data_IF_609326186190
#
_entry.id   IF_609326186190
#
_cell.length_a   1.000
_cell.length_b   1.000
_cell.length_c   1.000
_cell.angle_alpha   90.00
_cell.angle_beta   90.00
_cell.angle_gamma   90.00
#
_symmetry.space_group_name_H-M   'P 1'
#
loop_
_entity.id
_entity.type
_entity.pdbx_description
1 polymer ?
#
# COMPACT_ATOMS: atom_id res chain seq x y z
N UNK A 1 -14.05 26.14 -8.13
CA UNK A 1 -14.05 24.88 -7.04
C UNK A 1 -14.92 23.47 -7.54
N UNK A 2 -15.71 23.32 -8.47
CA UNK A 2 -16.61 22.48 -8.92
C UNK A 2 -15.15 21.60 -9.93
N UNK A 3 -14.44 21.92 -10.66
CA UNK A 3 -13.13 21.32 -11.10
C UNK A 3 -12.17 20.77 -10.76
N UNK A 4 -12.13 21.28 -9.18
CA UNK A 4 -10.74 20.88 -8.29
C UNK A 4 -11.57 19.50 -7.49
N UNK A 5 -12.57 19.93 -7.24
CA UNK A 5 -13.43 18.38 -6.34
C UNK A 5 -13.31 17.26 -7.29
N UNK A 6 -13.57 17.06 -8.65
CA UNK A 6 -13.79 16.38 -9.87
C UNK A 6 -12.56 15.95 -10.24
N UNK A 7 -11.52 16.80 -10.19
CA UNK A 7 -9.89 16.26 -10.39
C UNK A 7 -9.58 15.99 -8.50
N UNK A 8 -9.92 15.63 -7.84
CA UNK A 8 -10.28 14.87 -6.37
C UNK A 8 -10.78 14.16 -6.41
N UNK A 9 -11.85 13.94 -7.05
CA UNK A 9 -12.65 12.25 -6.92
C UNK A 9 -12.33 11.24 -8.23
N UNK A 10 -11.84 11.66 -9.22
CA UNK A 10 -10.78 11.38 -10.49
C UNK A 10 -9.24 10.87 -10.14
N UNK A 11 -8.78 11.13 -8.66
CA UNK A 11 -7.61 10.37 -8.06
C UNK A 11 -7.62 9.64 -7.30
N UNK A 12 -9.33 9.09 -6.95
CA UNK A 12 -9.16 8.15 -5.67
C UNK A 12 -10.02 7.23 -7.04
N UNK A 13 -10.54 7.31 -7.67
CA UNK A 13 -11.09 6.02 -8.51
C UNK A 13 -9.84 5.57 -9.28
N UNK A 14 -9.15 6.35 -9.74
CA UNK A 14 -8.03 6.20 -10.68
C UNK A 14 -7.40 4.89 -9.83
N UNK A 15 -6.72 5.36 -8.68
CA UNK A 15 -5.90 4.75 -7.82
C UNK A 15 -6.58 3.97 -7.14
N UNK A 16 -7.62 3.49 -6.91
CA UNK A 16 -8.19 1.66 -6.79
C UNK A 16 -8.06 1.43 -8.04
N UNK A 17 -8.63 1.47 -8.89
CA UNK A 17 -8.44 0.99 -10.61
C UNK A 17 -7.60 0.53 -10.76
N UNK A 18 -6.36 1.32 -10.62
CA UNK A 18 -4.98 0.98 -11.05
C UNK A 18 -4.57 -0.02 -10.09
N UNK A 19 -4.82 -0.19 -8.45
CA UNK A 19 -4.51 -1.61 -7.82
C UNK A 19 -4.72 -2.70 -8.65
N UNK A 20 -6.36 -2.38 -8.82
CA UNK A 20 -6.98 -3.76 -9.23
C UNK A 20 -6.60 -4.29 -10.80
N UNK A 21 -5.75 -3.40 -11.39
CA UNK A 21 -5.59 -3.46 -12.81
C UNK A 21 -4.00 -4.48 -12.48
N UNK A 22 -3.33 -3.63 -11.20
CA UNK A 22 -2.12 -4.55 -10.37
C UNK A 22 -2.73 -5.99 -10.23
N UNK A 23 -3.99 -6.34 -9.88
CA UNK A 23 -4.05 -7.93 -9.39
C UNK A 23 -4.11 -7.40 -8.00
N UNK A 24 -4.80 -6.37 -7.24
CA UNK A 24 -5.17 -5.83 -5.71
C UNK A 24 -6.21 -5.80 -5.54
N UNK A 25 -6.95 -6.75 -4.99
CA UNK A 25 -8.51 -6.42 -4.06
C UNK A 25 -8.00 -5.56 -3.12
N UNK A 26 -9.29 -5.15 -2.65
CA UNK A 26 -9.31 -4.13 -0.96
C UNK A 26 -9.40 -5.29 -0.28
N UNK A 27 -10.02 -6.15 -0.83
CA UNK A 27 -10.14 -7.80 0.18
C UNK A 27 -8.59 -7.84 1.10
N UNK A 28 -7.56 -8.14 -0.21
CA UNK A 28 -6.15 -8.68 -0.07
C UNK A 28 -5.45 -7.85 1.12
N UNK A 29 -5.60 -6.35 0.94
CA UNK A 29 -4.94 -5.62 1.74
C UNK A 29 -5.72 -5.74 3.18
N UNK A 30 -7.12 -5.82 3.13
CA UNK A 30 -8.02 -6.17 4.40
C UNK A 30 -7.18 -7.38 5.00
N UNK A 31 -6.79 -8.46 4.55
CA UNK A 31 -6.63 -9.79 4.90
C UNK A 31 -4.82 -9.80 5.49
N UNK A 32 -4.36 -8.49 5.18
CA UNK A 32 -3.08 -8.10 5.78
C UNK A 32 -3.18 -7.60 7.09
N UNK A 33 -4.41 -6.61 6.60
CA UNK A 33 -5.04 -6.15 8.10
C UNK A 33 -5.49 -6.98 9.69
N UNK A 34 -5.58 -7.69 8.89
CA UNK A 34 -6.40 -8.70 10.03
C UNK A 34 -5.55 -9.87 10.63
N UNK A 35 -4.47 -10.25 9.76
CA UNK A 35 -3.05 -11.09 9.89
C UNK A 35 -2.23 -10.21 10.75
N UNK A 36 -2.44 -8.38 10.85
CA UNK A 36 -1.56 -7.92 11.97
C UNK A 36 -2.11 -7.77 13.13
N UNK A 37 -3.49 -7.98 12.98
CA UNK A 37 -4.21 -6.99 14.33
C UNK A 37 -5.05 -8.34 15.12
N UNK A 38 -5.62 -9.75 14.23
CA UNK A 38 -6.01 -10.16 15.08
C UNK A 38 -5.80 -10.87 16.27
N UNK A 39 -4.15 -11.16 17.06
CA UNK A 39 -3.71 -11.49 18.31
C UNK A 39 -4.29 -10.47 19.15
N UNK A 40 -4.69 -9.13 18.81
CA UNK A 40 -4.33 -8.20 19.52
C UNK A 40 -6.02 -7.78 19.93
N UNK A 41 -6.93 -8.17 19.02
CA UNK A 41 -8.37 -7.68 19.00
C UNK A 41 -9.10 -9.26 18.69
N UNK A 42 -9.60 -9.98 19.91
CA UNK A 42 -10.08 -11.20 19.61
C UNK A 42 -11.76 -11.04 18.48
N UNK A 43 -12.39 -10.10 19.06
CA UNK A 43 -13.46 -10.10 18.19
C UNK A 43 -13.52 -9.28 17.13
N UNK A 44 -12.58 -9.41 16.42
CA UNK A 44 -11.87 -8.42 14.89
C UNK A 44 -12.65 -9.36 13.85
N UNK A 45 -13.33 -8.28 13.26
CA UNK A 45 -14.47 -9.12 11.67
C UNK A 45 -13.38 -8.41 10.64
N UNK A 46 -13.65 -9.36 9.28
CA UNK A 46 -12.54 -8.56 8.37
C UNK A 46 -13.61 -7.17 7.77
N UNK A 47 -15.06 -7.28 8.22
CA UNK A 47 -15.32 -5.69 8.10
C UNK A 47 -14.75 -4.84 8.68
N UNK A 48 -14.31 -4.74 9.80
CA UNK A 48 -13.19 -3.81 10.08
C UNK A 48 -11.99 -3.09 9.66
N UNK A 49 -11.65 -4.65 9.06
CA UNK A 49 -10.34 -4.41 8.06
C UNK A 49 -10.91 -3.32 7.15
N UNK A 50 -11.61 -4.08 6.50
CA UNK A 50 -11.96 -3.36 4.75
C UNK A 50 -12.24 -1.93 5.29
N UNK A 51 -13.06 -1.51 6.40
CA UNK A 51 -13.55 0.04 6.27
C UNK A 51 -12.16 0.59 7.07
N UNK A 52 -11.16 0.00 7.57
CA UNK A 52 -10.10 0.92 8.11
C UNK A 52 -9.40 0.78 6.47
N UNK A 53 -9.01 -0.17 5.78
CA UNK A 53 -8.14 0.32 4.64
C UNK A 53 -8.76 1.19 3.65
N UNK A 54 -10.41 1.17 3.37
CA UNK A 54 -11.07 2.18 2.94
C UNK A 54 -11.14 3.65 3.28
N UNK A 55 -10.66 3.93 4.68
CA UNK A 55 -10.56 4.97 5.16
C UNK A 55 -8.86 5.53 4.92
N UNK A 56 -8.14 4.75 4.56
CA UNK A 56 -6.85 5.01 4.13
C UNK A 56 -6.54 5.55 2.79
N UNK A 57 -7.70 4.92 2.05
CA UNK A 57 -7.53 4.93 0.62
C UNK A 57 -8.24 6.08 0.04
N UNK A 58 -9.33 6.86 0.74
CA UNK A 58 -9.35 8.13 0.64
C UNK A 58 -9.04 8.92 0.67
N UNK A 59 -7.46 9.03 1.35
CA UNK A 59 -6.39 10.17 1.64
C UNK A 59 -5.69 10.44 0.49
N UNK A 60 -6.14 11.69 0.09
CA UNK A 60 -4.98 12.52 -0.81
C UNK A 60 -3.60 12.05 -1.10
N UNK A 61 -3.07 11.92 -0.27
CA UNK A 61 -1.85 11.44 -0.02
C UNK A 61 -1.05 9.88 -0.49
N UNK A 62 -2.17 9.25 0.02
CA UNK A 62 -2.07 7.91 -0.16
C UNK A 62 -2.47 7.22 -1.40
N UNK A 63 -3.51 8.21 -2.25
CA UNK A 63 -3.80 7.88 -3.57
C UNK A 63 -3.08 8.54 -4.45
N UNK A 64 -1.92 10.10 -4.25
CA UNK A 64 -0.74 10.08 -4.69
C UNK A 64 0.61 9.17 -4.50
N UNK A 65 0.71 8.34 -3.38
CA UNK A 65 1.62 7.84 -3.40
C UNK A 65 1.47 5.88 -4.37
N UNK A 66 0.23 5.65 -4.07
CA UNK A 66 -0.39 4.55 -4.95
C UNK A 66 -0.03 4.90 -6.35
N UNK A 67 -0.93 5.91 -7.41
CA UNK A 67 -0.36 6.60 -8.67
C UNK A 67 0.90 6.80 -9.00
N UNK A 68 1.70 7.58 -8.40
CA UNK A 68 3.57 7.15 -8.18
C UNK A 68 4.03 6.16 -8.50
N UNK A 69 3.95 5.24 -7.60
CA UNK A 69 4.72 4.17 -7.40
C UNK A 69 4.35 3.50 -8.64
N UNK A 70 3.11 2.90 -8.86
CA UNK A 70 2.53 2.21 -10.28
C UNK A 70 2.63 2.56 -11.40
N UNK A 71 2.83 4.20 -11.32
CA UNK A 71 3.32 4.34 -12.69
C UNK A 71 4.73 4.15 -12.90
N UNK A 72 5.51 4.65 -11.92
CA UNK A 72 6.53 4.14 -12.30
C UNK A 72 6.88 2.29 -12.11
N UNK A 73 6.24 1.58 -11.90
CA UNK A 73 6.15 0.56 -11.99
C UNK A 73 6.13 -0.21 -13.00
N UNK A 74 5.05 0.23 -13.71
CA UNK A 74 4.23 0.01 -15.39
C UNK A 74 5.74 1.23 -16.22
N UNK A 75 6.59 2.17 -15.97
CA UNK A 75 7.35 2.57 -16.59
C UNK A 75 8.50 2.30 -16.94
N UNK A 76 9.05 1.08 -15.95
CA UNK A 76 10.09 0.26 -15.76
C UNK A 76 9.53 -0.54 -16.57
N UNK A 77 8.53 -1.53 -16.28
CA UNK A 77 8.19 -2.76 -17.52
C UNK A 77 7.93 -2.49 -19.05
N UNK A 78 7.81 -0.97 -19.60
CA UNK A 78 7.84 -0.80 -21.04
C UNK A 78 8.71 -0.23 -21.53
N UNK A 79 10.22 -0.35 -20.14
CA UNK A 79 11.60 0.21 -20.49
C UNK A 79 11.67 1.97 -21.19
N UNK A 80 11.13 2.58 -20.49
CA UNK A 80 10.94 3.68 -20.82
C UNK A 80 11.78 4.77 -19.56
N UNK A 81 11.81 4.18 -18.77
CA UNK A 81 12.65 5.38 -17.75
C UNK A 81 14.34 5.26 -18.27
N UNK A 82 14.99 6.36 -18.10
CA UNK A 82 16.30 6.56 -18.29
C UNK A 82 17.51 6.03 -17.18
N UNK A 83 18.65 5.75 -17.81
CA UNK A 83 19.58 4.68 -17.04
C UNK A 83 20.03 5.74 -15.96
N UNK A 84 20.75 4.78 -15.02
CA UNK A 84 20.36 3.68 -14.61
C UNK A 84 19.19 3.20 -13.93
N UNK A 85 18.06 4.35 -13.50
CA UNK A 85 17.09 4.41 -13.57
C UNK A 85 16.07 3.23 -14.01
N UNK A 86 16.48 2.72 -15.19
CA UNK A 86 15.63 1.65 -15.42
C UNK A 86 16.14 0.50 -14.81
N UNK A 87 17.02 0.06 -14.71
CA UNK A 87 17.90 -0.99 -14.44
C UNK A 87 17.44 -1.17 -13.12
N UNK A 88 17.77 0.02 -12.23
CA UNK A 88 17.83 0.48 -11.06
C UNK A 88 15.96 -1.01 -10.35
N UNK A 89 15.00 0.05 -10.85
CA UNK A 89 13.76 -0.49 -10.66
C UNK A 89 12.87 -1.65 -10.86
N UNK A 90 13.60 -1.88 -12.52
CA UNK A 90 13.68 -3.36 -13.12
C UNK A 90 13.79 -4.43 -12.24
N UNK A 91 15.44 -4.54 -11.24
CA UNK A 91 15.67 -5.86 -11.12
C UNK A 91 15.46 -5.57 -9.79
N UNK A 92 14.87 -4.53 -9.08
CA UNK A 92 14.42 -4.05 -7.30
C UNK A 92 15.68 -4.31 -6.87
N UNK A 93 16.59 -3.10 -6.82
CA UNK A 93 17.75 -3.03 -6.74
C UNK A 93 17.67 -2.85 -4.93
N UNK A 94 17.99 -3.58 -4.22
CA UNK A 94 17.94 -3.44 -2.75
C UNK A 94 18.33 -2.97 -2.08
N UNK A 95 19.51 -1.85 -2.65
CA UNK A 95 19.60 -0.64 -1.63
C UNK A 95 18.84 1.00 -2.34
N UNK A 96 18.17 0.59 -3.12
CA UNK A 96 17.20 1.47 -4.08
C UNK A 96 16.63 2.16 -3.07
N UNK A 97 16.07 1.95 -2.28
CA UNK A 97 15.25 2.68 -0.41
C UNK A 97 14.31 3.44 -0.98
N UNK A 98 13.93 3.84 -2.31
CA UNK A 98 13.47 5.24 -2.33
C UNK A 98 11.36 4.80 -2.69
N UNK A 99 11.96 3.47 -3.35
CA UNK A 99 10.67 2.57 -2.98
C UNK A 99 10.05 2.41 -1.72
N UNK A 100 10.77 1.93 -0.28
CA UNK A 100 10.49 2.51 1.02
C UNK A 100 9.75 3.63 1.64
N UNK A 101 10.56 4.75 0.58
CA UNK A 101 10.47 6.24 1.29
C UNK A 101 9.10 6.43 0.65
N UNK A 102 8.96 6.38 -0.46
CA UNK A 102 6.67 6.28 -0.64
C UNK A 102 6.19 4.91 -0.06
N UNK A 103 6.72 4.46 0.25
CA UNK A 103 5.91 3.62 0.87
C UNK A 103 5.54 4.57 2.57
N UNK A 104 6.58 5.08 2.94
CA UNK A 104 6.72 5.46 4.37
C UNK A 104 5.96 7.17 4.44
N UNK A 105 5.81 7.43 3.03
CA UNK A 105 5.10 8.65 3.29
C UNK A 105 3.45 8.51 3.18
N UNK A 106 2.65 7.07 3.06
CA UNK A 106 1.49 6.68 3.57
C UNK A 106 1.40 6.09 5.09
N UNK A 107 2.90 5.22 5.39
CA UNK A 107 2.70 5.23 6.94
C UNK A 107 2.69 6.58 8.24
N UNK A 108 3.71 7.28 7.28
CA UNK A 108 3.39 8.72 8.30
C UNK A 108 2.27 9.31 8.77
N UNK A 109 1.32 9.21 7.91
CA UNK A 109 0.10 9.73 8.17
C UNK A 109 -0.47 9.28 9.63
N UNK A 110 -0.23 8.26 10.28
CA UNK A 110 -0.51 7.55 11.35
C UNK A 110 0.28 7.18 12.34
N UNK A 111 1.26 7.87 12.52
CA UNK A 111 2.48 7.58 13.60
C UNK A 111 3.51 6.34 13.30
N UNK A 112 4.07 6.27 14.96
CA UNK A 112 5.05 5.37 14.99
C UNK A 112 4.72 3.93 15.09
N UNK A 113 3.29 3.70 15.55
CA UNK A 113 2.95 2.08 15.47
C UNK A 113 2.75 1.56 14.05
N UNK A 114 2.13 2.42 12.57
CA UNK A 114 2.32 1.87 11.65
C UNK A 114 3.62 1.38 10.98
N UNK A 115 4.57 2.42 11.55
CA UNK A 115 6.37 1.97 10.95
C UNK A 115 6.84 0.74 11.37
N UNK A 116 6.23 0.64 12.91
CA UNK A 116 6.40 -1.05 13.39
C UNK A 116 5.37 -2.19 12.87
N UNK A 117 4.40 -1.87 12.24
CA UNK A 117 3.51 -2.97 11.46
C UNK A 117 4.30 -3.34 9.94
N UNK A 118 4.40 -2.14 9.43
CA UNK A 118 4.87 -1.67 8.14
C UNK A 118 6.42 -2.74 8.25
N UNK A 119 7.32 -2.36 8.91
CA UNK A 119 8.67 -3.46 9.16
C UNK A 119 8.85 -4.55 9.55
N UNK A 120 7.37 -5.25 10.42
CA UNK A 120 6.97 -6.36 10.47
C UNK A 120 6.55 -7.19 8.65
N UNK A 121 5.14 -6.44 8.36
CA UNK A 121 4.80 -6.45 7.10
C UNK A 121 5.98 -7.52 5.93
N UNK A 122 6.34 -6.02 5.85
CA UNK A 122 7.93 -6.07 4.87
C UNK A 122 8.47 -7.39 5.09
N UNK A 123 8.93 -7.47 6.14
CA UNK A 123 9.65 -8.51 6.23
C UNK A 123 8.88 -9.90 6.19
N UNK A 124 7.55 -10.41 6.56
CA UNK A 124 7.11 -11.63 6.67
C UNK A 124 6.15 -11.59 4.93
N UNK A 125 5.97 -10.89 4.07
CA UNK A 125 5.36 -10.76 3.14
C UNK A 125 4.07 -12.22 2.61
N UNK A 126 3.26 -11.91 3.69
CA UNK A 126 2.39 -12.89 3.41
C UNK A 126 1.16 -12.08 2.56
N UNK A 127 0.43 -13.42 2.49
CA UNK A 127 -0.83 -13.26 1.17
C UNK A 127 -0.16 -12.26 0.46
N UNK A 128 -0.98 -10.98 -0.17
CA UNK A 128 -0.79 -10.80 -1.53
C UNK A 128 0.50 -10.53 -1.79
N UNK A 129 1.32 -10.11 -0.63
CA UNK A 129 2.72 -9.56 -1.31
C UNK A 129 3.76 -10.70 -1.14
N UNK A 130 3.58 -11.74 -1.37
CA UNK A 130 3.84 -12.75 -1.74
C UNK A 130 3.65 -12.87 -2.96
N UNK A 131 2.70 -12.70 -3.62
CA UNK A 131 2.09 -12.88 -5.09
C UNK A 131 3.04 -11.71 -6.00
N UNK A 132 2.62 -10.64 -5.15
CA UNK A 132 3.34 -8.96 -5.72
C UNK A 132 5.11 -9.38 -5.76
N UNK A 133 5.48 -10.00 -4.46
CA UNK A 133 6.96 -10.28 -4.84
C UNK A 133 7.51 -11.21 -5.88
N UNK A 134 6.78 -12.50 -6.47
CA UNK A 134 7.04 -13.15 -7.04
C UNK A 134 6.99 -12.44 -8.64
N UNK A 135 8.20 -12.52 -9.20
CA UNK A 135 8.10 -11.43 -10.69
C UNK A 135 8.12 -12.77 -11.47
N UNK A 136 8.62 -14.02 -11.39
CA UNK A 136 8.69 -14.96 -12.50
C UNK A 136 7.28 -15.52 -12.74
N UNK A 137 6.56 -15.44 -11.39
CA UNK A 137 4.87 -15.99 -11.73
C UNK A 137 3.94 -14.42 -12.64
N UNK A 138 4.26 -13.34 -12.11
CA UNK A 138 3.67 -12.39 -12.30
C UNK A 138 4.33 -11.34 -13.35
N UNK A 139 5.35 -11.81 -13.73
CA UNK A 139 5.67 -11.02 -15.13
C UNK A 139 5.93 -9.72 -15.25
N UNK A 140 5.71 -9.45 -14.21
CA UNK A 140 5.31 -7.99 -14.26
C UNK A 140 6.38 -7.15 -12.66
N UNK A 141 6.89 -6.07 -12.99
CA UNK A 141 7.37 -4.82 -12.02
C UNK A 141 7.08 -4.42 -10.69
N UNK A 142 6.69 -5.00 -9.66
CA UNK A 142 6.24 -4.23 -8.43
C UNK A 142 6.87 -4.00 -7.29
N UNK A 143 8.56 -3.17 -7.67
CA UNK A 143 9.47 -2.73 -6.79
C UNK A 143 8.68 -1.77 -6.10
N UNK A 144 7.77 -0.71 -6.28
CA UNK A 144 7.00 -0.02 -5.28
C UNK A 144 5.58 -0.86 -5.21
N UNK A 145 4.94 -1.43 -5.70
CA UNK A 145 3.90 -1.88 -5.27
C UNK A 145 3.40 -2.89 -4.39
N UNK A 146 4.68 -3.55 -4.28
CA UNK A 146 4.28 -4.25 -2.86
C UNK A 146 4.61 -3.35 -1.82
N UNK A 147 5.63 -2.36 -1.48
CA UNK A 147 5.74 -1.74 -0.18
C UNK A 147 4.79 -0.48 -0.23
N UNK A 148 4.00 0.15 -0.99
CA UNK A 148 3.02 0.78 -1.13
C UNK A 148 1.54 -0.27 -0.53
N UNK A 149 1.53 -1.86 -1.09
CA UNK A 149 0.22 -2.47 -0.55
C UNK A 149 0.67 -2.88 1.14
N UNK A 150 1.92 -3.06 1.44
CA UNK A 150 2.04 -2.70 3.15
C UNK A 150 2.18 -1.87 3.54
N UNK A 151 2.31 -0.60 3.12
CA UNK A 151 2.11 0.61 4.22
C UNK A 151 0.77 0.70 3.58
N UNK A 152 -0.13 0.51 3.38
CA UNK A 152 -1.35 0.90 3.09
C UNK A 152 -2.11 0.15 4.46
N UNK A 153 -1.68 -1.25 4.41
CA UNK A 153 -2.03 -2.09 5.31
C UNK A 153 -1.95 -1.82 6.92
N UNK A 154 -0.61 -1.32 7.24
CA UNK A 154 0.17 -1.29 8.10
C UNK A 154 -1.01 0.07 8.63
N UNK A 155 -0.64 0.92 7.75
CA UNK A 155 -1.63 2.41 8.08
C UNK A 155 -3.05 2.00 8.30
N UNK A 156 -3.88 1.50 7.93
CA UNK A 156 -4.95 0.84 8.38
C UNK A 156 -4.90 0.15 9.69
N UNK A 157 -4.46 -0.40 9.80
CA UNK A 157 -3.50 -1.27 10.80
C UNK A 157 -3.83 -0.14 12.23
N UNK A 158 -3.22 0.42 12.31
CA UNK A 158 -2.53 1.75 12.94
C UNK A 158 -3.99 2.53 13.54
N UNK A 159 -4.38 2.80 12.30
CA UNK A 159 -5.74 3.15 12.39
C UNK A 159 -6.87 2.27 13.59
N UNK A 160 -6.84 1.24 13.33
CA UNK A 160 -7.56 0.49 14.01
C UNK A 160 -7.38 0.62 15.42
N UNK A 161 -6.50 0.51 15.29
CA UNK A 161 -5.78 0.27 16.81
C UNK A 161 -5.68 1.43 17.98
N UNK A 162 -5.52 2.96 17.28
CA UNK A 162 -6.38 3.57 17.74
C UNK A 162 -7.46 4.23 17.93
N UNK A 163 -8.21 3.29 17.00
CA UNK A 163 -9.74 3.57 17.90
C UNK A 163 -10.35 2.60 18.36
N UNK A 164 -9.39 1.36 18.54
CA UNK A 164 -10.08 0.71 20.36
C UNK A 164 -9.67 1.03 21.13
N UNK A 165 -8.38 2.02 21.34
CA UNK A 165 -7.92 2.88 22.36
C UNK A 165 -9.08 3.90 22.98
N UNK A 166 -9.45 4.80 22.04
CA UNK A 166 -10.38 6.19 22.26
C UNK A 166 -11.54 5.32 22.61
N UNK A 167 -12.47 3.72 22.62
CA UNK A 167 -13.08 3.50 22.91
C UNK A 167 -13.21 3.30 24.48
N UNK A 168 -11.76 2.78 24.62
CA UNK A 168 -11.48 2.17 26.32
C UNK A 168 -11.55 3.40 27.47
N UNK A 169 -11.33 4.51 27.01
CA UNK A 169 -11.24 5.94 28.08
C UNK A 169 -12.89 6.45 28.09
#
# INVERSE_FOLDING_TARGET
MLEKKRAIHMTEETARKWLQERGVEIEDIAKLVFFLQEKYHPDLQMEDCIQNVERVLSKREVQNAILTGIQLDILAEQKKLGEPLQSIIETDESLYGVDEILAFSIVNIYGSIGFTNYGFIDKAKPGILEVLNDKEATGKCHTFLDDIVGAVAAAASSRLAHRAANIED
#
